data_IF_885579046572
#
_entry.id   IF_885579046572
#
_cell.length_a   1.000
_cell.length_b   1.000
_cell.length_c   1.000
_cell.angle_alpha   90.00
_cell.angle_beta   90.00
_cell.angle_gamma   90.00
#
_symmetry.space_group_name_H-M   'P 1'
#
loop_
_entity.id
_entity.type
_entity.pdbx_description
1 polymer ?
#
# COMPACT_ATOMS: atom_id res chain seq x y z
N UNK A 1 19.41 4.97 -15.89
CA UNK A 1 20.82 5.70 -16.59
C UNK A 1 21.02 6.85 -17.46
N UNK A 2 20.81 6.85 -18.70
CA UNK A 2 20.34 7.46 -19.83
C UNK A 2 19.60 8.91 -19.74
N UNK A 3 18.46 8.80 -18.88
CA UNK A 3 17.69 10.21 -18.36
C UNK A 3 18.48 10.52 -17.41
N UNK A 4 19.16 10.01 -16.47
CA UNK A 4 20.04 10.86 -15.55
C UNK A 4 21.59 11.19 -16.31
N UNK A 5 21.65 10.95 -17.34
CA UNK A 5 22.89 11.54 -17.74
C UNK A 5 22.30 12.16 -18.72
N UNK A 6 20.64 13.06 -18.91
CA UNK A 6 20.24 14.24 -19.95
C UNK A 6 20.33 14.00 -21.28
N UNK A 7 19.93 12.60 -21.47
CA UNK A 7 19.96 11.95 -23.24
C UNK A 7 18.81 11.33 -22.92
N UNK A 8 17.72 12.26 -23.18
CA UNK A 8 15.95 11.71 -23.12
C UNK A 8 16.20 10.60 -24.64
N UNK A 9 16.94 11.04 -25.79
CA UNK A 9 16.52 10.38 -26.98
C UNK A 9 17.21 9.30 -27.14
N UNK A 10 18.48 9.28 -26.51
CA UNK A 10 18.76 7.80 -26.11
C UNK A 10 17.86 6.53 -25.41
N UNK A 11 17.67 7.40 -24.24
CA UNK A 11 16.56 6.60 -23.34
C UNK A 11 15.22 6.55 -23.96
N UNK A 12 14.68 6.83 -24.85
CA UNK A 12 13.52 6.55 -25.44
C UNK A 12 14.00 5.25 -26.50
N UNK A 13 14.96 5.61 -26.91
CA UNK A 13 15.82 4.53 -27.92
C UNK A 13 15.78 3.06 -27.27
N UNK A 14 16.19 3.00 -26.13
CA UNK A 14 16.25 1.75 -25.01
C UNK A 14 14.57 0.92 -24.80
N UNK A 15 13.70 2.22 -24.39
CA UNK A 15 12.66 1.85 -24.09
C UNK A 15 12.11 1.08 -25.41
N UNK A 16 11.90 1.91 -26.66
CA UNK A 16 11.64 1.23 -27.71
C UNK A 16 11.66 -0.19 -28.09
N UNK A 17 13.19 -0.62 -27.48
CA UNK A 17 13.48 -1.53 -28.19
C UNK A 17 12.78 -2.71 -27.24
N UNK A 18 12.88 -2.13 -25.55
CA UNK A 18 12.37 -2.89 -24.53
C UNK A 18 10.61 -3.32 -24.86
N UNK A 19 9.98 -2.72 -25.15
CA UNK A 19 8.49 -2.75 -25.55
C UNK A 19 8.85 -3.19 -26.72
N UNK A 20 9.71 -3.71 -27.46
CA UNK A 20 9.76 -4.85 -28.65
C UNK A 20 9.82 -5.81 -28.93
N UNK A 21 10.95 -5.97 -28.01
CA UNK A 21 11.81 -7.51 -27.68
C UNK A 21 11.09 -8.54 -26.67
N UNK A 22 10.81 -7.52 -25.67
CA UNK A 22 10.36 -7.87 -23.96
C UNK A 22 8.95 -7.02 -23.55
N UNK A 23 8.22 -6.83 -24.10
CA UNK A 23 6.88 -6.81 -23.83
C UNK A 23 6.06 -7.12 -22.32
N UNK A 24 6.23 -8.38 -22.64
CA UNK A 24 5.91 -9.24 -20.66
C UNK A 24 6.66 -8.89 -19.84
N UNK A 25 8.23 -8.56 -20.30
CA UNK A 25 9.32 -7.94 -18.61
C UNK A 25 8.07 -7.00 -17.82
N UNK A 26 8.59 -7.17 -16.70
CA UNK A 26 8.38 -6.53 -15.50
C UNK A 26 8.88 -5.31 -15.50
N UNK A 27 9.89 -5.05 -15.81
CA UNK A 27 11.09 -4.13 -16.38
C UNK A 27 10.31 -2.92 -17.46
N UNK A 28 10.35 -4.03 -18.18
CA UNK A 28 9.32 -3.06 -19.59
C UNK A 28 7.76 -2.51 -19.06
N UNK A 29 7.04 -3.13 -18.48
CA UNK A 29 6.10 -2.39 -17.86
C UNK A 29 6.18 -1.47 -17.04
N UNK A 30 7.17 -1.63 -15.51
CA UNK A 30 7.93 -0.24 -14.96
C UNK A 30 8.43 0.74 -15.63
N UNK A 31 9.14 0.58 -16.61
CA UNK A 31 9.96 1.85 -17.34
C UNK A 31 8.88 2.30 -18.40
N UNK A 32 8.05 2.19 -18.44
CA UNK A 32 6.95 2.45 -19.96
C UNK A 32 6.12 2.71 -19.05
N UNK A 33 5.91 2.55 -18.29
CA UNK A 33 4.58 3.44 -17.04
C UNK A 33 4.99 4.44 -17.25
N UNK A 34 3.73 5.62 -17.16
CA UNK A 34 3.45 7.45 -17.66
C UNK A 34 3.41 7.70 -16.51
N UNK A 35 3.85 6.84 -14.85
CA UNK A 35 4.06 7.57 -13.80
C UNK A 35 5.64 7.11 -13.30
N UNK A 36 6.06 6.59 -14.26
CA UNK A 36 6.96 6.31 -13.80
C UNK A 36 8.60 6.99 -12.88
N UNK A 37 8.35 8.31 -13.53
CA UNK A 37 9.19 9.37 -13.15
C UNK A 37 8.84 10.00 -11.45
N UNK A 38 6.97 10.27 -11.56
CA UNK A 38 5.98 10.70 -10.54
C UNK A 38 6.55 9.55 -9.42
N UNK A 39 6.71 7.93 -9.78
CA UNK A 39 6.45 7.11 -8.70
C UNK A 39 8.50 6.61 -7.80
N UNK A 40 8.94 7.11 -8.96
CA UNK A 40 10.89 7.62 -8.24
C UNK A 40 10.60 8.13 -7.73
N UNK A 41 10.48 9.29 -7.48
CA UNK A 41 10.48 10.15 -6.72
C UNK A 41 9.26 9.92 -5.40
N UNK A 42 8.17 10.18 -5.87
CA UNK A 42 7.26 9.68 -4.62
C UNK A 42 6.11 8.66 -4.09
N UNK A 43 6.28 7.89 -5.48
CA UNK A 43 5.42 6.56 -5.20
C UNK A 43 5.16 6.22 -4.17
N UNK A 44 6.40 5.74 -2.88
CA UNK A 44 5.93 5.24 -1.92
C UNK A 44 4.90 6.38 -1.19
N UNK A 45 5.06 7.82 -0.88
CA UNK A 45 4.11 8.53 -0.17
C UNK A 45 2.80 8.76 -0.81
N UNK A 46 2.78 8.32 -1.92
CA UNK A 46 1.56 8.42 -2.90
C UNK A 46 0.70 7.08 -3.05
N UNK A 47 1.79 5.81 -2.53
CA UNK A 47 0.97 5.09 -2.18
C UNK A 47 0.42 4.86 -0.86
N UNK A 48 1.29 5.46 0.18
CA UNK A 48 0.55 5.30 1.77
C UNK A 48 -0.39 6.36 1.73
N UNK A 49 -0.42 7.83 1.14
CA UNK A 49 -1.34 8.78 1.05
C UNK A 49 -2.81 7.45 0.30
N UNK A 50 -2.55 6.89 -0.59
CA UNK A 50 -3.92 6.20 -1.18
C UNK A 50 -4.18 5.47 -0.03
N UNK A 51 -3.46 4.42 0.60
CA UNK A 51 -3.95 3.67 1.55
C UNK A 51 -4.43 4.11 2.91
N UNK A 52 -3.65 5.25 3.14
CA UNK A 52 -4.72 5.63 4.23
C UNK A 52 -5.95 6.35 3.97
N UNK A 53 -5.83 6.80 2.89
CA UNK A 53 -7.73 7.47 1.75
C UNK A 53 -8.57 6.25 2.01
N UNK A 54 -7.98 4.75 1.51
CA UNK A 54 -8.71 3.90 1.74
C UNK A 54 -9.23 3.17 3.07
N UNK A 55 -8.46 2.86 3.89
CA UNK A 55 -8.94 3.13 5.33
C UNK A 55 -9.42 3.78 5.83
N UNK A 56 -9.55 5.39 5.58
CA UNK A 56 -10.74 5.95 6.41
C UNK A 56 -11.91 5.88 5.57
N UNK A 57 -11.57 5.41 4.10
CA UNK A 57 -13.13 4.98 3.57
C UNK A 57 -13.53 3.93 4.10
N UNK A 58 -13.06 2.63 4.29
CA UNK A 58 -13.29 1.50 5.04
C UNK A 58 -14.25 1.86 6.38
N UNK A 59 -13.42 2.59 7.07
CA UNK A 59 -14.08 2.97 8.49
C UNK A 59 -15.02 3.36 8.19
N UNK A 60 -15.46 4.24 7.51
CA UNK A 60 -16.62 5.27 7.11
C UNK A 60 -17.74 4.41 6.17
N UNK A 61 -17.38 3.06 6.01
CA UNK A 61 -18.39 2.47 5.24
C UNK A 61 -18.59 2.70 3.68
N UNK A 62 -17.78 3.27 3.68
CA UNK A 62 -17.28 4.09 1.88
C UNK A 62 -17.45 3.22 0.92
N UNK A 63 -17.70 1.60 0.87
CA UNK A 63 -16.72 0.71 0.63
C UNK A 63 -16.75 1.02 -1.29
N UNK A 64 -17.70 1.50 -1.90
CA UNK A 64 -17.38 1.96 -3.36
C UNK A 64 -16.09 2.54 -3.43
N UNK A 65 -15.52 3.58 -2.35
CA UNK A 65 -14.46 4.09 -2.88
C UNK A 65 -13.30 3.09 -2.09
N UNK A 66 -13.13 2.09 -1.51
CA UNK A 66 -12.11 1.12 -1.32
C UNK A 66 -11.88 0.16 -2.31
N UNK A 67 -13.17 -0.05 -2.86
CA UNK A 67 -12.79 -0.68 -4.26
C UNK A 67 -12.68 0.34 -5.18
N UNK A 68 -12.56 1.22 -5.37
CA UNK A 68 -12.16 2.54 -6.12
C UNK A 68 -10.31 2.61 -6.07
N UNK A 69 -10.00 2.86 -5.11
CA UNK A 69 -8.59 2.77 -4.41
C UNK A 69 -8.09 1.48 -4.48
N UNK A 70 -8.57 0.57 -4.17
CA UNK A 70 -7.96 -0.66 -4.48
C UNK A 70 -7.81 -1.03 -6.02
N UNK A 71 -8.56 -0.41 -6.92
CA UNK A 71 -8.20 -0.11 -8.34
C UNK A 71 -6.81 0.13 -8.72
N UNK A 72 -6.87 1.71 -7.95
CA UNK A 72 -5.67 2.33 -8.40
C UNK A 72 -4.46 1.85 -7.99
N UNK A 73 -4.46 1.12 -6.78
CA UNK A 73 -3.55 0.20 -6.20
C UNK A 73 -3.12 -1.26 -7.09
N UNK A 74 -4.28 -1.75 -7.33
CA UNK A 74 -3.71 -3.00 -8.12
C UNK A 74 -3.07 -3.01 -9.43
N UNK A 75 -2.98 -1.52 -10.14
CA UNK A 75 -2.57 -1.33 -11.35
C UNK A 75 -1.29 -0.27 -11.21
N UNK A 76 -1.23 0.78 -10.14
CA UNK A 76 -0.30 1.54 -10.18
C UNK A 76 0.76 1.19 -8.82
N UNK A 77 0.37 0.36 -8.39
CA UNK A 77 1.74 -0.37 -7.38
C UNK A 77 1.13 -1.94 -6.65
N UNK A 78 1.46 -2.67 -7.40
CA UNK A 78 0.89 -3.82 -7.76
C UNK A 78 2.29 -4.88 -7.00
N UNK A 79 3.49 -4.32 -6.69
CA UNK A 79 4.51 -4.83 -6.03
C UNK A 79 4.63 -3.69 -4.67
N UNK A 80 3.53 -3.17 -4.12
CA UNK A 80 3.62 -1.72 -3.24
C UNK A 80 3.57 -2.36 -1.50
N UNK A 81 3.90 -1.71 -0.90
CA UNK A 81 4.25 -1.87 0.38
C UNK A 81 3.05 -2.20 1.35
N UNK A 82 2.04 -1.32 0.88
CA UNK A 82 0.99 -1.70 1.18
C UNK A 82 -0.34 -2.41 0.62
N UNK A 83 0.64 -3.41 -0.18
CA UNK A 83 -0.31 -4.46 -1.11
C UNK A 83 -0.98 -5.24 -0.63
N UNK A 84 -0.43 -6.46 0.49
CA UNK A 84 -1.26 -6.72 1.42
C UNK A 84 -2.35 -6.22 2.37
N UNK A 85 -2.13 -4.90 2.76
CA UNK A 85 -3.66 -4.45 3.36
C UNK A 85 -4.59 -4.09 2.36
N UNK A 86 -4.47 -3.49 1.26
CA UNK A 86 -5.57 -3.04 0.04
C UNK A 86 -6.22 -4.73 -0.19
N UNK A 87 -5.42 -6.05 -0.74
CA UNK A 87 -6.02 -7.20 -0.65
C UNK A 87 -6.70 -7.32 0.40
N UNK A 88 -6.47 -7.33 1.99
CA UNK A 88 -7.17 -7.77 3.03
C UNK A 88 -8.19 -6.56 3.06
N UNK A 89 -8.22 -5.29 3.32
CA UNK A 89 -9.40 -4.78 2.95
C UNK A 89 -10.43 -4.63 2.52
N UNK A 90 -9.83 -4.94 0.92
CA UNK A 90 -10.86 -5.16 -0.28
C UNK A 90 -11.44 -6.19 0.12
N UNK A 91 -10.73 -7.81 0.59
CA UNK A 91 -11.49 -8.52 0.61
C UNK A 91 -12.51 -8.35 1.84
N UNK A 92 -12.53 -7.60 2.86
CA UNK A 92 -13.72 -7.25 3.97
C UNK A 92 -14.77 -6.72 3.32
N UNK A 93 -14.62 -6.12 2.17
CA UNK A 93 -15.15 -5.24 1.22
C UNK A 93 -16.47 -6.18 0.67
N UNK A 94 -15.57 -6.91 0.04
CA UNK A 94 -16.56 -8.07 -0.70
C UNK A 94 -17.47 -8.65 0.33
N UNK A 95 -16.92 -8.78 1.22
CA UNK A 95 -17.68 -9.96 2.54
C UNK A 95 -18.64 -8.96 2.76
N UNK A 96 -18.71 -7.99 3.10
CA UNK A 96 -19.75 -6.45 3.62
C UNK A 96 -20.95 -6.53 1.85
N UNK A 97 -20.57 -6.57 1.01
CA UNK A 97 -21.37 -6.73 -0.93
C UNK A 97 -21.85 -7.71 -0.41
N UNK A 98 -21.65 -8.94 -0.03
CA UNK A 98 -21.78 -10.15 0.32
C UNK A 98 -21.36 -11.38 -0.54
N UNK A 99 -20.63 -11.16 -1.85
CA UNK A 99 -19.29 -11.14 -2.22
C UNK A 99 -18.53 -12.94 -1.59
N UNK A 100 -19.11 -13.57 -0.40
CA UNK A 100 -17.81 -14.24 0.23
C UNK A 100 -17.01 -14.66 -0.56
N UNK A 101 -17.34 -15.71 -1.88
CA UNK A 101 -15.79 -16.12 -2.43
C UNK A 101 -15.13 -15.21 -2.89
N UNK A 102 -15.18 -14.00 -3.31
CA UNK A 102 -14.18 -13.34 -3.52
C UNK A 102 -13.28 -12.21 -2.27
N UNK A 103 -14.21 -12.53 -1.25
CA UNK A 103 -13.50 -12.24 0.27
C UNK A 103 -12.24 -13.51 0.25
N UNK A 104 -12.77 -14.64 0.34
CA UNK A 104 -12.30 -15.77 1.15
C UNK A 104 -10.73 -15.88 -0.21
N UNK A 105 -10.84 -15.73 -1.47
CA UNK A 105 -9.47 -15.72 -2.93
C UNK A 105 -8.83 -14.57 -2.47
N UNK A 106 -9.48 -13.23 -1.72
CA UNK A 106 -8.70 -12.14 -1.70
C UNK A 106 -7.57 -12.54 0.01
N UNK A 107 -8.60 -13.62 1.00
CA UNK A 107 -7.75 -13.63 2.06
C UNK A 107 -6.82 -14.90 1.77
N UNK A 108 -6.78 -15.50 0.98
CA UNK A 108 -6.08 -16.89 0.23
C UNK A 108 -4.84 -15.96 0.07
N UNK A 109 -5.17 -15.07 -1.09
CA UNK A 109 -4.05 -14.37 -1.62
C UNK A 109 -2.87 -13.68 -0.78
N UNK A 110 -3.88 -13.03 0.57
CA UNK A 110 -2.70 -12.63 1.48
C UNK A 110 -1.65 -13.57 2.28
N UNK A 111 -2.49 -14.86 2.12
CA UNK A 111 -1.90 -16.06 3.16
C UNK A 111 -1.17 -16.33 1.87
N UNK A 112 -0.43 -16.60 0.91
CA UNK A 112 -0.12 -16.88 0.40
C UNK A 112 0.87 -15.98 -0.53
N UNK A 113 0.89 -14.87 -0.80
CA UNK A 113 1.58 -14.22 -1.32
C UNK A 113 2.52 -13.31 -0.20
N UNK A 114 2.19 -12.95 1.04
CA UNK A 114 2.39 -11.86 1.66
C UNK A 114 2.84 -12.75 3.36
N UNK A 115 3.28 -14.44 3.20
CA UNK A 115 2.70 -14.95 4.91
C UNK A 115 3.72 -14.10 6.05
N UNK A 116 4.45 -13.33 5.55
CA UNK A 116 4.96 -12.64 6.86
C UNK A 116 4.39 -11.45 7.76
N UNK A 117 3.55 -11.30 6.27
CA UNK A 117 2.37 -9.93 7.06
C UNK A 117 1.88 -10.48 8.75
N UNK A 118 1.23 -9.64 9.18
CA UNK A 118 0.80 -9.59 10.36
C UNK A 118 -0.64 -9.80 9.66
N UNK A 119 -1.29 -9.26 8.49
CA UNK A 119 -2.45 -10.14 8.46
C UNK A 119 -2.94 -11.30 7.30
N UNK A 120 -1.74 -12.13 7.34
CA UNK A 120 -1.88 -13.36 6.84
C UNK A 120 -2.49 -14.52 8.07
N UNK A 121 -1.90 -13.87 9.33
CA UNK A 121 -2.80 -15.15 10.57
C UNK A 121 -4.00 -14.62 10.59
N UNK A 122 -4.23 -13.23 10.34
CA UNK A 122 -6.18 -13.15 10.18
C UNK A 122 -6.84 -13.61 9.24
N UNK A 123 -5.87 -13.93 8.01
CA UNK A 123 -6.31 -13.66 7.25
C UNK A 123 -6.77 -15.54 6.90
N UNK A 124 -5.48 -16.24 7.68
CA UNK A 124 -5.59 -17.15 8.20
C UNK A 124 -6.88 -18.12 8.87
N UNK A 125 -6.54 -16.92 9.96
CA UNK A 125 -8.19 -17.11 10.80
C UNK A 125 -9.62 -17.38 10.11
N UNK A 126 -10.17 -16.23 8.99
CA UNK A 126 -10.98 -16.13 8.78
C UNK A 126 -11.50 -17.27 7.69
N UNK A 127 -10.30 -17.79 6.67
CA UNK A 127 -10.12 -18.78 5.97
C UNK A 127 -10.91 -20.15 6.89
N UNK A 128 -10.30 -20.24 7.89
CA UNK A 128 -10.43 -21.58 8.69
C UNK A 128 -12.03 -21.49 9.48
N UNK A 129 -12.39 -19.80 9.45
CA UNK A 129 -13.30 -20.09 10.30
C UNK A 129 -14.70 -20.25 9.45
N UNK A 130 -14.66 -20.03 7.93
CA UNK A 130 -15.42 -20.44 6.96
C UNK A 130 -15.39 -21.84 6.90
N UNK A 131 -13.77 -22.38 6.46
CA UNK A 131 -14.26 -24.10 6.41
C UNK A 131 -14.33 -24.63 7.29
N UNK A 132 -14.36 -23.81 8.56
CA UNK A 132 -15.03 -24.93 9.93
C UNK A 132 -17.06 -25.01 10.11
N UNK A 133 -17.17 -24.16 8.87
CA UNK A 133 -18.79 -23.81 9.13
C UNK A 133 -19.00 -22.74 9.36
N UNK A 134 -18.42 -22.16 10.29
CA UNK A 134 -18.93 -20.52 10.77
C UNK A 134 -19.52 -19.45 9.62
N UNK A 135 -20.49 -18.98 10.09
CA UNK A 135 -20.98 -17.81 8.69
C UNK A 135 -20.49 -16.67 8.86
N UNK A 136 -20.03 -16.19 7.88
CA UNK A 136 -19.74 -15.04 7.76
C UNK A 136 -20.41 -14.05 7.60
N UNK A 137 -21.21 -13.40 8.92
CA UNK A 137 -22.47 -12.70 8.86
C UNK A 137 -21.24 -10.95 8.50
N UNK A 138 -21.94 -10.13 7.93
CA UNK A 138 -21.91 -8.99 7.45
C UNK A 138 -22.69 -7.89 8.74
N UNK A 139 -22.26 -8.54 10.18
CA UNK A 139 -22.38 -7.68 11.29
C UNK A 139 -20.80 -7.32 11.42
N UNK A 140 -20.50 -6.04 11.95
CA UNK A 140 -19.34 -5.43 12.02
C UNK A 140 -18.28 -6.12 12.78
N UNK A 141 -17.55 -6.95 11.82
CA UNK A 141 -16.29 -7.53 12.67
C UNK A 141 -15.87 -6.30 13.18
N UNK A 142 -15.67 -5.67 14.84
CA UNK A 142 -15.17 -5.24 15.03
C UNK A 142 -13.59 -4.91 14.85
N UNK A 143 -12.86 -4.61 13.70
CA UNK A 143 -12.20 -4.74 12.87
C UNK A 143 -11.00 -2.98 14.20
N UNK A 144 -12.11 -2.40 14.45
CA UNK A 144 -11.23 -1.39 15.23
C UNK A 144 -10.51 -1.75 16.31
N UNK A 145 -10.70 -2.78 16.99
CA UNK A 145 -10.08 -3.56 18.19
C UNK A 145 -8.69 -4.25 17.38
N UNK A 146 -8.98 -4.62 16.35
CA UNK A 146 -7.76 -5.30 15.33
C UNK A 146 -6.59 -4.13 15.10
N UNK A 147 -7.18 -3.25 14.63
CA UNK A 147 -6.30 -2.50 14.10
C UNK A 147 -5.93 -1.25 14.91
N UNK A 148 -6.64 -1.19 16.29
CA UNK A 148 -6.10 -0.21 17.07
C UNK A 148 -5.13 -0.61 17.87
N UNK A 149 -4.76 -1.85 17.79
CA UNK A 149 -3.98 -2.41 18.81
C UNK A 149 -2.77 -2.45 17.46
N UNK A 150 -2.76 -2.02 16.36
CA UNK A 150 -1.88 -1.84 15.25
C UNK A 150 -0.93 -0.27 15.48
N UNK A 151 -1.85 0.59 15.58
CA UNK A 151 -1.74 1.70 16.24
C UNK A 151 -1.11 2.19 17.40
N UNK A 152 -1.41 1.32 18.59
CA UNK A 152 -0.64 1.35 19.79
C UNK A 152 0.43 0.62 19.80
N UNK A 153 1.17 -0.32 18.62
CA UNK A 153 2.47 -0.64 18.56
C UNK A 153 3.41 0.29 17.58
N UNK A 154 2.62 0.51 16.32
CA UNK A 154 2.95 1.58 16.09
C UNK A 154 3.45 2.86 16.69
N UNK A 155 2.40 3.35 17.29
CA UNK A 155 2.66 4.59 18.33
C UNK A 155 3.78 4.32 19.39
N UNK A 156 4.00 3.30 20.02
CA UNK A 156 4.60 2.86 21.32
C UNK A 156 6.09 3.16 20.77
N UNK A 157 6.57 2.93 19.30
CA UNK A 157 8.03 3.61 18.98
C UNK A 157 7.65 5.06 18.70
N UNK A 158 6.55 5.34 18.47
CA UNK A 158 6.28 7.20 18.63
C UNK A 158 5.95 7.45 19.58
N UNK A 159 6.01 7.01 20.46
CA UNK A 159 5.83 7.64 22.26
C UNK A 159 6.61 9.74 22.29
N UNK A 160 7.47 9.89 20.67
CA UNK A 160 7.54 11.11 21.07
C UNK A 160 6.25 11.70 20.25
N UNK A 161 5.49 12.25 21.49
CA UNK A 161 4.30 13.85 21.59
C UNK A 161 4.04 14.15 20.00
N UNK A 162 3.80 14.08 19.33
CA UNK A 162 3.21 14.59 18.19
C UNK A 162 3.72 16.19 18.35
N UNK A 163 4.61 16.38 17.69
CA UNK A 163 4.75 18.18 17.61
C UNK A 163 4.64 18.48 16.66
N UNK A 164 3.43 19.27 17.29
CA UNK A 164 2.35 20.40 16.45
C UNK A 164 3.15 20.84 16.07
N UNK A 165 3.00 21.80 14.69
CA UNK A 165 3.62 22.99 14.21
C UNK A 165 3.63 23.97 15.31
N UNK A 166 4.82 24.52 15.87
CA UNK A 166 4.59 26.09 16.65
C UNK A 166 4.71 27.11 15.74
N UNK A 167 3.76 28.44 15.86
CA UNK A 167 4.21 29.72 15.29
C UNK A 167 5.61 30.32 15.91
N UNK A 168 5.27 29.66 17.21
CA UNK A 168 6.36 30.71 18.31
C UNK A 168 7.97 30.43 17.73
N UNK A 169 8.68 31.95 17.70
CA UNK A 169 10.06 32.09 17.17
C UNK A 169 11.33 31.94 18.18
N UNK A 170 10.86 31.92 19.05
CA UNK A 170 11.52 31.63 20.39
C UNK A 170 11.78 30.70 21.21
N UNK A 171 11.54 29.69 20.47
CA UNK A 171 11.23 28.25 21.32
C UNK A 171 12.59 27.41 21.26
N UNK A 172 13.28 26.37 21.98
CA UNK A 172 14.35 25.80 21.97
C UNK A 172 14.18 24.87 20.46
N UNK A 173 15.38 25.06 19.20
CA UNK A 173 15.31 24.21 18.62
C UNK A 173 16.41 23.54 18.47
N UNK A 174 16.27 22.02 17.42
CA UNK A 174 17.93 21.94 17.11
C UNK A 174 17.81 21.82 15.69
N UNK A 175 18.63 22.14 14.80
CA UNK A 175 18.90 22.21 13.72
C UNK A 175 20.04 20.99 13.25
N UNK A 176 19.20 20.05 12.25
CA UNK A 176 19.95 19.13 11.59
C UNK A 176 20.38 19.12 10.21
N UNK A 177 21.46 19.75 9.99
CA UNK A 177 21.94 19.25 8.31
C UNK A 177 22.97 18.27 8.31
N UNK A 178 21.43 17.39 7.31
CA UNK A 178 22.65 15.91 6.90
C UNK A 178 22.78 16.80 5.53
N UNK A 179 24.40 16.66 5.20
CA UNK A 179 24.96 15.72 3.89
C UNK A 179 25.38 14.95 3.49
N UNK A 180 25.23 14.73 2.47
CA UNK A 180 26.32 13.14 1.98
C UNK A 180 27.69 13.48 1.82
N UNK A 181 28.50 13.06 2.82
CA UNK A 181 29.86 13.19 2.50
C UNK A 181 30.26 12.49 0.81
N UNK A 182 31.18 13.41 -0.32
CA UNK A 182 31.67 12.85 -0.61
C UNK A 182 31.92 11.20 -0.84
N UNK A 183 31.31 10.37 -1.84
CA UNK A 183 32.10 9.01 -2.02
C UNK A 183 33.30 9.38 -2.41
N UNK A 184 34.71 8.95 -1.95
CA UNK A 184 36.20 8.73 -2.53
C UNK A 184 36.20 8.55 -4.07
#
# INVERSE_FOLDING_TARGET
LYNIRKQPAIASRYLDLLKANYPESQWTALLTSPYYEEDAKMGIHLEDSLYAATYDAFKANLYNKVVHNRAISDKRYPEGANRDKFLFIGGLTQLHEGNIQACLDDMQQVVEKYPNSRLSEMAGMILNGVKAGRQLKGGTFDLSNVWSRRNAVLNDDVKSKAKVFSIERNEPFVFMLAYVPDSV
#
